data_IF_753267089587
#
_entry.id   IF_753267089587
#
_cell.length_a   1.000
_cell.length_b   1.000
_cell.length_c   1.000
_cell.angle_alpha   90.00
_cell.angle_beta   90.00
_cell.angle_gamma   90.00
#
_symmetry.space_group_name_H-M   'P 1'
#
loop_
_entity.id
_entity.type
_entity.pdbx_description
1 polymer ?
#
# COMPACT_ATOMS: atom_id res chain seq x y z
N UNK A 1 0.08 2.47 -35.88
CA UNK A 1 -0.19 1.71 -34.43
C UNK A 1 -1.44 0.86 -34.62
N UNK A 2 -1.13 -0.39 -34.76
CA UNK A 2 -2.76 -0.80 -34.80
C UNK A 2 -3.30 -0.93 -33.32
N UNK A 3 -4.88 -1.23 -33.36
CA UNK A 3 -5.25 -1.45 -32.36
C UNK A 3 -4.66 -2.05 -31.21
N UNK A 4 -4.31 -2.90 -31.49
CA UNK A 4 -3.87 -4.18 -30.65
C UNK A 4 -2.50 -3.72 -30.00
N UNK A 5 -1.63 -2.98 -30.19
CA UNK A 5 -0.38 -2.66 -29.54
C UNK A 5 -1.04 -1.70 -28.35
N UNK A 6 -2.33 -1.12 -28.67
CA UNK A 6 -2.87 0.19 -27.80
C UNK A 6 -3.52 -0.67 -26.59
N UNK A 7 -3.77 -2.06 -26.76
CA UNK A 7 -4.42 -3.09 -25.84
C UNK A 7 -3.64 -4.04 -25.12
N UNK A 8 -2.69 -3.69 -25.76
CA UNK A 8 -1.47 -4.61 -24.99
C UNK A 8 -0.38 -3.40 -24.22
N UNK A 9 -0.79 -2.59 -24.80
CA UNK A 9 -0.06 -1.30 -23.74
C UNK A 9 -0.27 -0.87 -22.83
N UNK A 10 -1.57 -0.67 -22.59
CA UNK A 10 -2.84 -0.20 -21.56
C UNK A 10 -2.67 -1.66 -20.89
N UNK A 11 -3.03 -2.91 -20.83
CA UNK A 11 -2.59 -4.21 -20.01
C UNK A 11 -1.42 -4.35 -19.19
N UNK A 12 -0.58 -3.61 -20.16
CA UNK A 12 0.91 -3.68 -19.25
C UNK A 12 1.31 -2.75 -18.85
N UNK A 13 0.35 -1.42 -18.74
CA UNK A 13 0.54 -0.11 -17.88
C UNK A 13 -0.51 -0.81 -16.56
N UNK A 14 -1.58 -1.47 -16.56
CA UNK A 14 -2.05 -1.93 -15.78
C UNK A 14 -1.66 -2.91 -14.76
N UNK A 15 -0.83 -4.00 -15.13
CA UNK A 15 -0.27 -4.84 -14.32
C UNK A 15 0.57 -4.23 -13.91
N UNK A 16 1.73 -3.36 -14.15
CA UNK A 16 2.63 -2.79 -13.55
C UNK A 16 2.22 -2.05 -12.79
N UNK A 17 0.91 -1.14 -12.43
CA UNK A 17 0.10 -0.30 -11.11
C UNK A 17 0.22 -1.47 -10.23
N UNK A 18 -1.05 -2.28 -10.42
CA UNK A 18 -1.12 -3.46 -9.84
C UNK A 18 -0.09 -4.02 -9.35
N UNK A 19 0.91 -4.56 -9.61
CA UNK A 19 2.31 -5.06 -9.47
C UNK A 19 2.69 -4.34 -8.41
N UNK A 20 2.77 -3.09 -8.46
CA UNK A 20 3.36 -2.13 -7.62
C UNK A 20 2.67 -1.85 -6.47
N UNK A 21 1.42 -1.41 -6.55
CA UNK A 21 0.51 -1.00 -5.70
C UNK A 21 0.19 -2.74 -4.77
N UNK A 22 0.46 -3.72 -5.10
CA UNK A 22 0.46 -5.10 -4.55
C UNK A 22 1.71 -5.68 -3.70
N UNK A 23 3.36 -5.39 -3.97
CA UNK A 23 4.24 -5.03 -3.77
C UNK A 23 4.40 -3.65 -2.50
N UNK A 24 3.84 -3.00 -2.63
CA UNK A 24 3.63 -1.52 -1.49
C UNK A 24 2.88 -2.18 -0.58
N UNK A 25 2.00 -2.60 -0.71
CA UNK A 25 0.52 -3.36 0.67
C UNK A 25 1.35 -4.45 1.28
N UNK A 26 1.97 -5.17 0.36
CA UNK A 26 3.10 -6.17 1.35
C UNK A 26 4.19 -6.11 2.34
N UNK A 27 4.99 -5.02 1.60
CA UNK A 27 5.62 -4.45 2.42
C UNK A 27 5.23 -3.41 3.55
N UNK A 28 4.02 -2.67 3.34
CA UNK A 28 3.78 -1.89 4.37
C UNK A 28 3.09 -2.85 5.95
N UNK A 29 2.34 -4.18 5.02
CA UNK A 29 1.82 -5.30 6.15
C UNK A 29 2.90 -5.93 6.84
N UNK A 30 3.92 -6.27 6.27
CA UNK A 30 5.42 -6.85 7.11
C UNK A 30 5.83 -5.88 8.05
N UNK A 31 6.12 -4.50 7.98
CA UNK A 31 6.35 -2.98 9.09
C UNK A 31 5.23 -3.29 9.91
N UNK A 32 3.99 -2.95 9.29
CA UNK A 32 2.65 -2.73 10.76
C UNK A 32 3.00 -3.98 11.63
N UNK A 33 3.50 -5.20 11.05
CA UNK A 33 3.36 -6.69 12.15
C UNK A 33 4.20 -6.71 12.72
N UNK A 34 5.54 -6.09 12.28
CA UNK A 34 6.87 -5.99 12.64
C UNK A 34 6.99 -5.47 13.84
N UNK A 35 6.03 -3.79 13.89
CA UNK A 35 6.02 -2.93 14.59
C UNK A 35 5.01 -3.28 15.76
N UNK A 36 4.04 -3.97 15.63
CA UNK A 36 3.08 -4.70 16.65
C UNK A 36 3.68 -5.63 17.12
N UNK A 37 4.18 -6.58 17.33
CA UNK A 37 5.58 -7.06 17.61
C UNK A 37 6.44 -7.11 18.80
N UNK A 38 7.09 -5.60 18.03
CA UNK A 38 7.63 -4.79 18.87
C UNK A 38 6.85 -4.36 19.92
N UNK A 39 5.64 -3.74 19.71
CA UNK A 39 4.55 -3.31 21.50
C UNK A 39 4.39 -4.85 22.17
N UNK A 40 4.78 -6.47 21.74
CA UNK A 40 4.42 -7.29 22.96
C UNK A 40 3.17 -7.93 22.06
N UNK A 41 2.44 -7.39 21.14
CA UNK A 41 1.36 -8.52 20.22
C UNK A 41 2.13 -9.60 19.76
N UNK A 42 1.57 -10.86 19.97
CA UNK A 42 1.96 -11.69 19.07
C UNK A 42 0.96 -12.26 17.63
N UNK A 43 1.68 -11.79 16.34
CA UNK A 43 0.92 -12.06 15.56
C UNK A 43 2.13 -12.85 14.59
N UNK A 44 1.79 -14.16 15.02
CA UNK A 44 2.41 -15.12 13.93
C UNK A 44 2.37 -14.83 12.48
N UNK A 45 3.62 -15.31 12.03
CA UNK A 45 3.65 -14.99 10.26
C UNK A 45 2.84 -15.13 9.76
N UNK A 46 2.15 -16.97 10.00
CA UNK A 46 1.36 -17.54 9.01
C UNK A 46 0.27 -16.81 9.33
N UNK A 47 -0.56 -16.12 9.65
CA UNK A 47 -1.50 -15.42 9.85
C UNK A 47 -1.29 -14.29 8.48
N UNK A 48 -0.17 -14.09 8.26
CA UNK A 48 0.06 -12.80 7.17
C UNK A 48 0.20 -13.64 6.02
N UNK A 49 0.34 -14.84 5.69
CA UNK A 49 -0.01 -15.66 4.45
C UNK A 49 -1.38 -15.45 3.89
N UNK A 50 -2.37 -16.08 5.09
CA UNK A 50 -3.61 -15.24 4.65
C UNK A 50 -4.16 -14.08 4.59
N UNK A 51 -3.84 -13.02 4.24
CA UNK A 51 -4.24 -11.86 4.27
C UNK A 51 -3.59 -10.89 2.79
N UNK A 52 -5.08 -11.27 2.41
CA UNK A 52 -4.47 -10.49 0.87
C UNK A 52 -4.15 -9.18 0.66
N UNK A 53 -2.60 -9.22 -0.17
CA UNK A 53 -2.51 -7.64 -0.32
C UNK A 53 -3.42 -6.78 -1.30
N UNK A 54 -4.13 -7.37 -1.60
CA UNK A 54 -5.51 -6.83 -2.42
C UNK A 54 -7.19 -6.96 -1.67
N UNK A 55 -6.84 -7.32 -0.69
CA UNK A 55 -8.06 -6.73 0.19
C UNK A 55 -8.71 -5.36 -0.12
N UNK A 56 -9.49 -4.66 -0.62
CA UNK A 56 -9.20 -3.30 -1.65
C UNK A 56 -10.85 -3.00 -1.00
N UNK A 57 -11.40 -2.66 0.26
CA UNK A 57 -12.30 -2.03 0.85
C UNK A 57 -12.15 -0.47 -0.21
N UNK A 58 -10.86 0.63 0.53
CA UNK A 58 -10.36 1.64 0.17
C UNK A 58 -9.54 2.62 -0.41
N UNK A 59 -9.06 1.90 -1.40
CA UNK A 59 -8.16 2.04 -2.16
C UNK A 59 -8.86 3.16 -3.83
N UNK A 60 -9.09 4.09 -3.55
CA UNK A 60 -9.48 4.88 -4.68
C UNK A 60 -8.34 4.91 -5.72
N UNK A 61 -8.32 4.03 -7.37
CA UNK A 61 -7.97 4.12 -7.83
C UNK A 61 -7.76 5.98 -8.93
N UNK A 62 -9.15 6.09 -8.98
CA UNK A 62 -9.37 7.69 -9.60
C UNK A 62 -9.86 9.14 -8.27
N UNK A 63 -8.74 9.68 -8.30
CA UNK A 63 -8.73 10.89 -8.03
C UNK A 63 -7.77 11.82 -8.47
N UNK A 64 -8.12 12.76 -7.56
CA UNK A 64 -6.79 14.42 -7.95
C UNK A 64 -5.94 13.94 -6.30
N UNK A 65 -4.69 13.56 -6.42
CA UNK A 65 -3.72 13.18 -5.68
C UNK A 65 -2.48 14.59 -6.03
N UNK A 66 -2.49 15.31 -4.77
CA UNK A 66 -1.53 16.30 -4.58
C UNK A 66 -0.37 15.71 -3.67
N UNK A 67 0.90 14.97 -4.36
CA UNK A 67 1.83 14.46 -3.71
C UNK A 67 3.23 15.69 -3.31
N UNK A 68 3.19 15.90 -2.09
CA UNK A 68 4.02 16.99 -1.29
C UNK A 68 5.37 16.50 -1.48
N UNK A 69 6.03 16.86 -2.22
CA UNK A 69 7.92 15.82 -2.68
C UNK A 69 8.89 16.13 -1.48
N UNK A 70 8.19 17.17 -0.45
CA UNK A 70 9.25 18.06 0.96
C UNK A 70 9.03 17.07 1.68
N UNK A 71 7.94 16.08 1.49
CA UNK A 71 7.73 14.65 2.87
C UNK A 71 8.75 14.03 2.99
N UNK A 72 10.45 13.65 3.81
CA UNK A 72 11.72 13.70 3.31
C UNK A 72 11.02 12.03 3.91
N UNK A 73 10.94 10.81 3.51
CA UNK A 73 10.86 9.48 3.93
C UNK A 73 12.33 8.92 4.57
N UNK A 74 11.96 9.35 6.16
CA UNK A 74 13.32 8.83 6.53
C UNK A 74 14.37 7.45 6.03
N UNK A 75 13.72 6.61 5.47
CA UNK A 75 14.06 5.39 4.91
C UNK A 75 13.26 5.16 3.50
N UNK A 76 12.68 6.07 2.70
CA UNK A 76 12.37 5.78 1.65
C UNK A 76 10.68 5.25 2.05
N UNK A 77 10.28 5.21 3.36
CA UNK A 77 9.15 4.97 3.91
C UNK A 77 7.92 5.59 4.17
N UNK A 78 6.56 5.73 4.13
CA UNK A 78 5.99 6.66 5.29
C UNK A 78 5.93 6.28 6.54
N UNK A 79 5.66 6.87 7.44
CA UNK A 79 5.42 6.23 8.82
C UNK A 79 4.35 5.59 8.75
N UNK A 80 4.53 4.73 10.24
CA UNK A 80 2.67 3.63 9.85
C UNK A 80 1.64 4.79 10.57
N UNK A 81 0.74 4.55 10.45
CA UNK A 81 -0.95 5.41 11.27
C UNK A 81 -0.54 4.71 12.89
N UNK A 82 -0.36 5.61 13.25
CA UNK A 82 -0.85 5.01 15.09
C UNK A 82 -1.72 5.53 15.28
N UNK A 83 -3.08 4.64 15.93
CA UNK A 83 -4.09 4.85 16.34
C UNK A 83 -4.50 5.99 17.55
N UNK A 84 -3.63 6.51 17.66
CA UNK A 84 -3.66 7.28 18.43
C UNK A 84 -4.00 8.93 18.32
N UNK A 85 -4.02 9.43 16.54
CA UNK A 85 -4.51 10.57 16.24
C UNK A 85 -5.66 10.86 14.85
N UNK A 86 -6.56 9.65 15.47
CA UNK A 86 -7.86 9.53 14.97
C UNK A 86 -9.23 10.10 15.61
N UNK A 87 -9.10 10.82 16.53
CA UNK A 87 -10.04 11.45 17.04
C UNK A 87 -9.78 12.65 16.88
N UNK A 88 -10.28 13.08 16.26
CA UNK A 88 -9.76 15.24 15.95
C UNK A 88 -10.33 15.27 14.42
N UNK A 89 -11.57 15.48 13.79
CA UNK A 89 -11.80 16.37 13.33
C UNK A 89 -13.97 16.56 12.84
N UNK A 90 -14.07 16.88 13.29
CA UNK A 90 -16.12 17.99 13.46
C UNK A 90 -16.11 17.71 12.00
#
# INVERSE_FOLDING_TARGET
MSADDSQAFRASGLNLVVSAIVYWNTVYLSRAAAHLRQQGRNIPNELLKHVSPLSWEHRNLTGIYSWDAEQQMTDGFRPLRRTGRMLRAA
#
